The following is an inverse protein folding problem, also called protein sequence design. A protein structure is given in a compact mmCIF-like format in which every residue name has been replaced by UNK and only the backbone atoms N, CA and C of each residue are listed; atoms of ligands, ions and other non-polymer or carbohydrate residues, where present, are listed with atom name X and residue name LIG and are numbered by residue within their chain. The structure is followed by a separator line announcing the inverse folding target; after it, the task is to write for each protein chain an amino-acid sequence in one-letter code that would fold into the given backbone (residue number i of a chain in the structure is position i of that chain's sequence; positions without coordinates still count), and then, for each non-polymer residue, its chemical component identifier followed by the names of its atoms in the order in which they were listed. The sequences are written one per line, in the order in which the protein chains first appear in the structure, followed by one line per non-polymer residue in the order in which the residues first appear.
data_IF_061068968195
#
_entry.id   IF_061068968195
#
_cell.length_a   1.000
_cell.length_b   1.000
_cell.length_c   1.000
_cell.angle_alpha   90.00
_cell.angle_beta   90.00
_cell.angle_gamma   90.00
#
_symmetry.space_group_name_H-M   'P 1'
#
loop_
_entity.id
_entity.type
_entity.pdbx_description
1 polymer ?
#
# COMPACT_ATOMS: atom_id res chain seq x y z
N UNK A 1 12.66 -9.06 40.49
CA UNK A 1 10.84 -9.02 40.49
C UNK A 1 10.02 -8.27 40.25
N UNK A 2 9.93 -7.32 38.80
CA UNK A 2 8.51 -6.38 39.35
C UNK A 2 8.39 -6.59 38.02
N UNK A 3 6.95 -7.72 38.36
CA UNK A 3 5.63 -7.55 37.10
C UNK A 3 4.95 -6.74 37.39
N UNK A 4 5.22 -5.74 36.59
CA UNK A 4 3.75 -4.56 36.68
C UNK A 4 3.55 -5.17 35.59
N UNK A 5 1.72 -6.14 35.90
CA UNK A 5 0.92 -6.88 35.19
C UNK A 5 -0.13 -5.82 34.58
N UNK A 6 0.04 -4.92 33.38
CA UNK A 6 -0.72 -3.93 32.91
C UNK A 6 -2.51 -4.11 33.18
N UNK A 7 -3.07 -3.53 33.73
CA UNK A 7 -4.38 -3.46 34.61
C UNK A 7 -5.52 -2.66 33.23
N UNK A 8 -6.38 -3.48 32.73
CA UNK A 8 -7.13 -3.34 31.53
C UNK A 8 -8.17 -1.96 31.45
N UNK A 9 -7.99 -1.05 32.12
CA UNK A 9 -8.88 0.69 32.49
C UNK A 9 -7.99 1.61 31.49
N UNK A 10 -7.03 1.34 31.15
CA UNK A 10 -6.48 2.33 30.40
C UNK A 10 -7.25 2.67 28.81
N UNK A 11 -8.23 3.51 28.94
CA UNK A 11 -8.64 3.37 27.30
C UNK A 11 -7.60 2.76 25.67
N UNK A 12 -6.37 3.55 26.29
CA UNK A 12 -5.42 2.89 25.55
C UNK A 12 -5.09 1.91 24.81
N UNK A 13 -5.48 0.81 25.47
CA UNK A 13 -4.74 -0.54 25.67
C UNK A 13 -6.18 -1.95 25.00
N UNK A 14 -7.23 -1.21 24.53
CA UNK A 14 -8.54 -2.34 24.26
C UNK A 14 -8.90 -2.11 23.05
N UNK A 15 -8.51 -1.13 22.22
CA UNK A 15 -8.81 -1.12 20.61
C UNK A 15 -7.82 -0.58 19.96
N UNK A 16 -7.86 -1.64 18.84
CA UNK A 16 -6.43 -1.37 17.84
C UNK A 16 -6.10 0.05 18.33
N UNK A 17 -4.56 0.03 18.05
CA UNK A 17 -3.78 1.57 18.98
C UNK A 17 -4.49 2.26 18.18
N UNK A 18 -4.90 3.27 18.59
CA UNK A 18 -5.65 4.45 17.47
C UNK A 18 -4.21 5.62 16.89
N UNK A 19 -3.66 5.03 15.52
CA UNK A 19 -2.32 5.63 15.30
C UNK A 19 -2.83 6.94 15.08
N UNK A 20 -4.43 7.33 15.00
CA UNK A 20 -4.42 8.88 14.67
C UNK A 20 -4.49 9.84 16.34
N UNK A 21 -5.26 9.23 17.41
CA UNK A 21 -4.95 9.73 18.25
C UNK A 21 -3.30 9.58 18.90
N UNK A 22 -2.55 8.84 18.64
CA UNK A 22 -1.17 8.86 19.48
C UNK A 22 -0.36 10.10 18.16
N UNK A 23 -0.59 10.40 17.16
CA UNK A 23 -0.17 10.76 16.25
C UNK A 23 -0.48 12.89 16.78
N UNK A 24 -1.92 12.74 17.37
CA UNK A 24 -1.97 14.02 17.52
C UNK A 24 -1.62 14.28 19.08
N UNK A 25 -1.36 13.22 19.55
CA UNK A 25 -0.97 13.41 20.98
C UNK A 25 0.85 13.65 21.33
N UNK A 26 1.18 12.82 20.28
CA UNK A 26 3.17 13.35 19.98
C UNK A 26 3.16 14.71 19.28
N UNK A 27 2.45 15.25 18.27
CA UNK A 27 2.50 16.38 18.18
C UNK A 27 2.06 17.63 18.90
N UNK A 28 1.25 17.20 19.79
CA UNK A 28 0.79 18.79 20.93
C UNK A 28 1.41 18.75 21.46
N UNK A 29 3.23 17.79 22.02
CA UNK A 29 4.44 18.25 22.65
C UNK A 29 5.33 19.64 22.20
N UNK A 30 5.00 19.35 21.49
CA UNK A 30 5.34 20.71 20.47
C UNK A 30 4.85 22.29 20.81
N UNK A 31 3.81 22.19 21.54
CA UNK A 31 3.30 22.98 21.98
C UNK A 31 3.07 23.66 23.89
N UNK A 32 3.55 22.29 24.15
CA UNK A 32 3.69 22.16 25.77
C UNK A 32 4.90 22.71 26.27
N UNK A 33 4.79 23.43 27.45
CA UNK A 33 6.05 23.58 28.13
C UNK A 33 6.86 22.56 28.68
N UNK A 34 8.12 22.90 28.98
CA UNK A 34 8.81 21.63 29.22
C UNK A 34 9.55 21.75 30.55
N UNK A 35 9.75 23.27 31.05
CA UNK A 35 10.80 23.41 31.76
C UNK A 35 10.67 22.88 33.32
N UNK A 36 12.33 22.52 33.26
CA UNK A 36 12.56 21.66 34.04
C UNK A 36 12.19 19.74 34.43
N UNK A 37 11.83 18.85 33.14
CA UNK A 37 11.35 18.19 32.99
C UNK A 37 12.28 17.16 31.67
N UNK A 38 13.01 16.39 32.10
CA UNK A 38 13.88 15.60 31.10
C UNK A 38 12.95 15.05 30.34
N UNK A 39 11.75 14.30 30.81
CA UNK A 39 11.33 12.93 29.71
C UNK A 39 10.16 14.47 28.74
N UNK A 40 9.65 15.26 29.37
CA UNK A 40 8.40 16.24 28.76
C UNK A 40 9.90 16.76 27.61
N UNK A 41 10.78 17.60 27.99
CA UNK A 41 11.99 17.19 26.54
C UNK A 41 12.56 16.55 25.78
N UNK A 42 12.10 15.41 26.13
CA UNK A 42 12.89 14.17 24.90
C UNK A 42 11.18 14.18 24.24
N UNK A 43 9.90 13.95 24.89
CA UNK A 43 9.05 13.93 24.20
C UNK A 43 8.70 15.28 23.26
N UNK A 44 8.81 16.21 23.72
CA UNK A 44 9.02 17.64 23.02
C UNK A 44 10.18 17.36 21.21
N UNK A 45 11.25 17.05 22.04
CA UNK A 45 12.57 16.76 20.63
C UNK A 45 11.85 15.90 19.54
N UNK A 46 11.23 14.79 20.02
CA UNK A 46 11.02 13.62 19.25
C UNK A 46 9.81 14.52 18.22
N UNK A 47 8.79 15.22 18.62
CA UNK A 47 7.68 15.81 17.69
C UNK A 47 8.42 16.39 16.87
N UNK A 48 9.14 17.72 17.36
CA UNK A 48 10.15 18.09 16.92
C UNK A 48 10.76 17.74 15.51
N UNK A 49 11.36 16.60 15.84
CA UNK A 49 12.68 15.99 14.88
C UNK A 49 11.51 15.12 13.90
N UNK A 50 10.15 14.43 14.26
CA UNK A 50 9.74 14.29 13.55
C UNK A 50 8.59 15.11 12.13
N UNK A 51 8.39 16.66 13.18
CA UNK A 51 8.52 17.74 11.93
C UNK A 51 9.23 18.15 11.22
N UNK A 52 10.36 17.78 11.28
CA UNK A 52 12.28 18.20 10.99
C UNK A 52 11.77 17.50 9.67
N UNK A 53 11.74 16.58 10.05
CA UNK A 53 12.26 15.39 8.52
C UNK A 53 11.16 15.23 7.62
N UNK A 54 9.82 15.78 7.82
CA UNK A 54 8.38 15.63 7.51
C UNK A 54 8.88 16.83 6.71
N UNK A 55 8.91 18.11 7.45
CA UNK A 55 9.00 19.28 6.33
C UNK A 55 10.99 19.38 5.71
N UNK A 56 11.80 18.70 5.59
CA UNK A 56 13.31 19.21 5.72
C UNK A 56 13.63 20.28 6.06
N UNK A 57 13.39 20.69 7.07
CA UNK A 57 13.56 22.02 7.44
C UNK A 57 13.53 22.22 8.67
N UNK A 58 14.52 23.49 9.65
CA UNK A 58 14.54 23.21 11.10
C UNK A 58 13.06 24.00 11.63
N UNK A 59 12.43 23.48 12.58
CA UNK A 59 11.67 23.79 13.32
C UNK A 59 11.40 24.96 14.08
N UNK A 60 11.89 26.34 13.99
CA UNK A 60 11.85 27.19 14.67
C UNK A 60 10.87 28.83 14.75
N UNK A 61 10.25 27.69 14.92
CA UNK A 61 8.63 28.15 14.83
C UNK A 61 7.85 28.34 16.19
N UNK A 62 7.72 29.38 16.90
CA UNK A 62 6.48 29.57 18.23
C UNK A 62 4.94 29.09 17.99
N UNK A 63 4.75 29.58 16.62
CA UNK A 63 3.60 29.87 16.27
C UNK A 63 3.15 28.47 15.55
N UNK A 64 2.30 27.25 16.29
CA UNK A 64 1.68 26.47 16.12
C UNK A 64 0.97 25.74 16.34
N UNK A 65 -0.39 25.51 15.34
CA UNK A 65 -1.31 25.19 15.99
C UNK A 65 -2.11 24.13 15.17
N UNK A 66 -2.40 22.67 15.79
CA UNK A 66 -3.14 21.74 15.76
C UNK A 66 -4.64 21.49 15.56
N UNK A 67 -5.13 20.91 15.17
CA UNK A 67 -6.91 20.66 14.73
C UNK A 67 -6.77 18.64 14.31
N UNK A 68 -7.44 18.56 15.45
CA UNK A 68 -7.63 16.77 15.29
C UNK A 68 -8.95 16.57 14.90
N UNK A 69 -9.48 15.67 13.89
CA UNK A 69 -10.83 14.97 13.63
C UNK A 69 -11.27 14.19 14.75
N UNK A 70 -11.33 14.14 15.77
CA UNK A 70 -11.68 13.21 16.48
C UNK A 70 -13.08 12.97 16.71
N UNK A 71 -13.62 11.59 16.35
CA UNK A 71 -14.37 10.59 16.27
C UNK A 71 -15.88 11.50 15.30
N UNK A 72 -16.23 9.92 14.52
CA UNK A 72 -16.99 10.39 13.55
C UNK A 72 -18.74 11.29 13.14
N UNK A 73 -19.02 11.95 14.02
CA UNK A 73 -20.35 12.76 14.18
C UNK A 73 -20.48 13.77 14.35
N UNK A 74 -19.47 15.09 14.24
CA UNK A 74 -19.21 16.26 14.71
C UNK A 74 -18.76 17.04 13.40
N UNK A 75 -18.25 16.51 12.66
CA UNK A 75 -17.31 17.51 11.17
C UNK A 75 -18.40 16.81 10.18
N UNK A 76 -19.12 16.01 9.76
CA UNK A 76 -19.96 15.73 8.11
C UNK A 76 -20.88 16.39 7.91
N UNK A 77 -20.73 18.14 8.93
CA UNK A 77 -21.55 19.41 8.34
C UNK A 77 -21.37 20.61 9.25
N UNK A 78 -19.68 20.52 8.91
CA UNK A 78 -19.06 21.47 9.13
C UNK A 78 -18.90 23.04 8.10
N UNK A 79 -19.49 23.77 8.86
CA UNK A 79 -19.57 25.32 7.83
C UNK A 79 -18.24 26.38 7.83
N UNK A 80 -17.45 25.36 8.48
CA UNK A 80 -15.86 26.48 8.54
C UNK A 80 -15.19 25.81 7.32
N UNK A 81 -14.35 26.18 7.48
CA UNK A 81 -12.91 25.96 5.98
C UNK A 81 -12.59 25.29 6.94
N UNK A 82 -11.87 25.01 7.92
CA UNK A 82 -11.07 24.00 8.74
C UNK A 82 -11.63 22.67 8.79
N UNK A 83 -13.01 22.85 9.23
CA UNK A 83 -14.18 21.24 9.30
C UNK A 83 -13.95 21.17 7.80
N UNK A 84 -13.85 21.65 6.65
CA UNK A 84 -13.41 21.43 5.38
C UNK A 84 -12.40 20.61 4.87
N UNK A 85 -11.70 20.87 5.65
CA UNK A 85 -10.02 20.90 5.26
C UNK A 85 -10.16 19.93 6.13
N UNK A 86 -10.59 19.20 7.14
CA UNK A 86 -10.23 18.04 7.77
C UNK A 86 -11.37 17.03 7.59
N UNK A 87 -12.29 17.24 6.86
CA UNK A 87 -13.17 16.13 6.07
C UNK A 87 -12.30 14.77 5.54
N UNK A 88 -11.45 14.93 5.36
CA UNK A 88 -10.59 14.12 4.66
C UNK A 88 -8.95 13.53 5.07
N UNK A 89 -8.71 14.41 6.52
CA UNK A 89 -7.64 14.15 6.84
C UNK A 89 -7.99 14.25 8.24
N UNK A 90 -6.87 13.45 9.16
CA UNK A 90 -7.48 13.10 10.38
C UNK A 90 -6.72 14.18 11.51
N UNK A 91 -5.94 14.74 11.36
CA UNK A 91 -4.88 15.93 11.67
C UNK A 91 -4.95 17.18 10.50
N UNK A 92 -4.60 18.37 11.14
CA UNK A 92 -3.97 18.91 10.88
C UNK A 92 -3.22 19.93 11.32
N UNK A 93 -1.47 20.20 10.96
CA UNK A 93 -0.84 21.30 11.81
C UNK A 93 -0.87 22.21 10.64
N UNK A 94 -0.85 23.57 11.09
CA UNK A 94 -0.62 24.91 10.84
C UNK A 94 0.72 25.12 11.53
N UNK A 95 1.76 25.23 10.63
CA UNK A 95 3.05 26.25 11.25
C UNK A 95 3.33 27.73 10.71
N UNK A 96 3.41 29.33 11.51
CA UNK A 96 3.62 30.46 11.16
C UNK A 96 2.38 31.25 10.99
N UNK A 97 1.97 30.65 11.85
CA UNK A 97 -0.06 31.20 11.01
C UNK A 97 0.04 32.91 11.18
N UNK A 98 0.49 33.23 11.61
CA UNK A 98 0.64 34.67 11.40
C UNK A 98 1.30 35.41 10.20
N UNK A 99 2.54 34.90 9.72
CA UNK A 99 2.99 35.07 8.42
C UNK A 99 2.45 34.30 7.13
N UNK A 100 1.68 34.71 6.60
CA UNK A 100 1.25 34.16 5.31
C UNK A 100 2.34 33.52 4.36
N UNK A 101 3.22 34.19 3.93
CA UNK A 101 4.17 34.32 2.97
C UNK A 101 4.98 32.58 3.62
N UNK A 102 5.09 32.63 5.12
CA UNK A 102 6.10 31.33 5.71
C UNK A 102 4.99 29.98 6.11
N UNK A 103 3.96 30.75 6.48
CA UNK A 103 2.90 29.64 6.43
C UNK A 103 2.57 28.32 6.10
N UNK A 104 2.61 26.85 6.80
CA UNK A 104 2.83 25.86 5.70
C UNK A 104 1.34 24.98 6.65
N UNK A 105 1.13 24.22 5.88
CA UNK A 105 0.32 23.44 5.94
C UNK A 105 0.71 21.53 6.17
N UNK A 106 0.51 21.15 7.21
CA UNK A 106 0.81 19.67 7.24
C UNK A 106 -0.61 18.90 7.23
N UNK A 107 -1.06 17.94 7.15
CA UNK A 107 -2.07 17.27 6.59
C UNK A 107 -1.67 15.91 7.24
N UNK A 108 -2.40 15.21 8.10
CA UNK A 108 -1.87 14.00 8.72
C UNK A 108 -3.20 12.71 8.21
N UNK A 109 -2.91 11.89 7.42
CA UNK A 109 -4.06 10.56 7.67
C UNK A 109 -3.47 9.36 7.17
N UNK A 110 -4.54 8.75 8.11
CA UNK A 110 -4.29 7.35 8.30
C UNK A 110 -4.22 6.72 6.91
N UNK A 111 -3.21 5.77 6.76
CA UNK A 111 -3.04 4.63 5.02
C UNK A 111 -3.79 3.78 5.57
N UNK A 112 -4.57 3.43 4.40
CA UNK A 112 -5.41 2.41 4.07
C UNK A 112 -4.99 2.13 2.87
N UNK A 113 -4.94 0.63 2.83
CA UNK A 113 -4.47 -0.78 1.19
C UNK A 113 -5.51 -0.13 0.40
N UNK A 114 -6.35 0.09 0.16
CA UNK A 114 -7.42 -0.04 -0.58
C UNK A 114 -7.99 1.70 -1.27
N UNK A 115 -6.98 2.67 -0.87
CA UNK A 115 -6.67 3.93 -1.17
C UNK A 115 -6.43 4.17 -2.30
N UNK A 116 -5.31 3.95 -2.56
CA UNK A 116 -4.20 3.62 -3.93
C UNK A 116 -4.98 3.55 -5.28
N UNK A 117 -6.89 3.30 -4.98
CA UNK A 117 -7.41 4.20 -6.42
C UNK A 117 -7.39 5.59 -6.76
N UNK A 118 -8.04 5.68 -7.75
CA UNK A 118 -8.40 7.10 -8.03
C UNK A 118 -8.54 8.36 -7.28
N UNK A 119 -9.71 7.42 -5.90
CA UNK A 119 -9.57 8.41 -4.77
C UNK A 119 -8.12 8.93 -3.92
N UNK A 120 -7.17 8.84 -4.16
CA UNK A 120 -6.09 9.14 -3.65
C UNK A 120 -5.48 10.35 -3.89
N UNK A 121 -5.51 10.68 -5.70
CA UNK A 121 -5.30 12.00 -6.67
C UNK A 121 -5.80 12.79 -6.39
N UNK A 122 -7.27 12.39 -6.60
CA UNK A 122 -8.45 12.84 -6.45
C UNK A 122 -8.65 13.76 -5.02
N UNK A 123 -8.94 12.98 -3.88
CA UNK A 123 -8.47 13.74 -2.58
C UNK A 123 -7.34 14.66 -2.53
N UNK A 124 -6.40 14.25 -3.06
CA UNK A 124 -5.18 15.35 -2.89
C UNK A 124 -5.53 16.46 -3.39
N UNK A 125 -5.84 16.68 -5.13
CA UNK A 125 -6.44 17.81 -5.72
C UNK A 125 -7.23 18.63 -5.11
N UNK A 126 -8.70 17.69 -4.68
CA UNK A 126 -9.65 18.40 -3.54
C UNK A 126 -9.20 19.30 -2.45
N UNK A 127 -7.84 18.59 -1.52
CA UNK A 127 -7.51 19.44 -0.38
C UNK A 127 -6.53 20.75 -1.19
N UNK A 128 -6.02 20.60 -2.07
CA UNK A 128 -4.98 21.45 -2.73
C UNK A 128 -5.77 22.53 -3.47
N UNK A 129 -6.85 22.47 -4.00
CA UNK A 129 -7.83 23.30 -4.72
C UNK A 129 -8.71 24.28 -3.58
N UNK A 130 -9.09 23.59 -2.41
CA UNK A 130 -9.86 24.05 -0.53
C UNK A 130 -8.51 25.13 -0.71
N UNK A 131 -7.24 24.94 -0.47
CA UNK A 131 -6.92 25.76 0.07
C UNK A 131 -5.77 27.03 -0.62
N UNK A 132 -5.75 26.96 -2.00
CA UNK A 132 -5.66 27.53 -2.74
C UNK A 132 -6.53 28.51 -2.97
N UNK A 133 -7.71 28.41 -2.76
CA UNK A 133 -9.41 29.18 -2.75
C UNK A 133 -9.50 30.02 -1.29
N UNK A 134 -8.73 29.11 -0.02
CA UNK A 134 -8.90 29.68 0.76
C UNK A 134 -8.31 31.15 1.07
N UNK A 135 -6.60 30.37 1.10
CA UNK A 135 -5.18 31.72 1.04
C UNK A 135 -4.94 32.12 0.22
N UNK A 136 -6.06 31.93 -1.21
CA UNK A 136 -5.32 32.69 -2.11
C UNK A 136 -3.79 32.38 -2.60
N UNK A 137 -3.36 31.14 -3.23
CA UNK A 137 -2.37 31.02 -3.22
C UNK A 137 -2.49 30.92 -4.60
N UNK A 138 -0.58 31.36 -4.76
CA UNK A 138 -0.39 31.47 -6.04
C UNK A 138 0.05 29.99 -6.50
N UNK A 139 0.42 30.12 -7.93
CA UNK A 139 0.46 28.86 -8.69
C UNK A 139 1.78 27.87 -7.94
N UNK A 140 2.65 28.18 -7.29
CA UNK A 140 3.87 27.69 -6.75
C UNK A 140 3.32 27.29 -5.20
N UNK A 141 2.05 28.39 -5.04
CA UNK A 141 1.91 27.75 -3.34
C UNK A 141 1.64 26.26 -2.66
N UNK A 142 2.23 24.93 -3.94
CA UNK A 142 1.90 24.05 -3.45
C UNK A 142 3.13 23.40 -2.76
N UNK A 143 4.47 24.06 -2.48
CA UNK A 143 4.83 23.65 -1.94
C UNK A 143 4.74 23.66 0.10
N UNK A 144 3.95 25.01 0.14
CA UNK A 144 3.07 25.03 1.32
C UNK A 144 2.40 23.98 1.83
N UNK A 145 2.41 23.13 0.64
CA UNK A 145 0.95 21.75 1.57
C UNK A 145 2.09 20.62 1.63
N UNK A 146 2.36 19.87 2.64
CA UNK A 146 2.55 18.52 2.38
C UNK A 146 1.30 17.32 3.14
N UNK A 147 1.32 16.47 2.56
CA UNK A 147 0.58 15.58 3.12
C UNK A 147 1.29 14.36 3.37
N UNK A 148 1.09 14.01 4.97
CA UNK A 148 1.89 12.95 5.40
C UNK A 148 1.00 11.86 5.85
N UNK A 149 0.87 10.48 5.09
CA UNK A 149 0.23 9.17 5.24
C UNK A 149 0.98 8.45 6.24
N UNK A 150 0.39 8.22 7.73
CA UNK A 150 0.67 7.29 7.92
C UNK A 150 0.21 5.82 8.87
N UNK A 151 1.23 4.87 9.25
CA UNK A 151 0.16 3.66 9.58
C UNK A 151 0.83 2.96 10.66
N UNK A 152 0.30 2.06 11.74
CA UNK A 152 1.06 1.13 12.21
C UNK A 152 1.80 -0.21 11.31
N UNK A 153 1.62 -0.64 10.24
CA UNK A 153 1.92 -1.24 9.38
C UNK A 153 2.89 -1.23 8.37
N UNK A 154 3.82 -2.00 8.09
CA UNK A 154 4.84 -1.85 7.28
C UNK A 154 4.25 -1.49 5.40
N UNK A 155 4.96 -0.59 5.52
CA UNK A 155 4.47 -0.35 4.20
C UNK A 155 5.30 -0.59 3.16
N UNK A 156 4.78 -1.23 2.10
CA UNK A 156 5.74 -2.31 0.73
C UNK A 156 6.48 -0.94 -0.03
N UNK A 157 7.35 -1.55 -0.32
CA UNK A 157 8.57 -0.28 -1.04
C UNK A 157 7.58 -0.16 -2.08
N UNK A 158 7.41 -0.98 -3.21
CA UNK A 158 6.77 -0.31 -3.98
C UNK A 158 5.46 0.68 -4.14
N UNK A 159 4.82 0.69 -3.28
CA UNK A 159 4.34 1.98 -2.44
C UNK A 159 5.10 3.20 -2.71
N UNK A 160 6.22 2.98 -1.42
CA UNK A 160 6.89 3.95 -1.69
C UNK A 160 7.38 4.86 -2.89
N UNK A 161 7.93 3.98 -3.60
CA UNK A 161 8.44 4.25 -5.25
C UNK A 161 6.98 4.94 -6.11
N UNK A 162 5.33 4.31 -6.22
CA UNK A 162 4.53 4.86 -6.82
C UNK A 162 4.42 6.20 -6.01
N UNK A 163 4.33 6.10 -4.65
CA UNK A 163 3.93 7.88 -4.17
C UNK A 163 5.17 8.57 -4.94
N UNK A 164 6.35 8.33 -4.80
CA UNK A 164 7.80 9.07 -5.41
C UNK A 164 8.09 9.86 -4.08
N UNK A 165 8.21 11.00 -4.58
CA UNK A 165 8.79 12.39 -4.12
C UNK A 165 7.66 12.78 -3.85
N UNK A 166 6.15 12.57 -4.05
CA UNK A 166 5.11 13.91 -3.86
C UNK A 166 4.37 13.52 -3.03
N UNK A 167 4.19 12.48 -1.57
CA UNK A 167 4.28 12.43 -0.92
C UNK A 167 5.01 11.77 0.88
N UNK A 168 4.42 11.96 1.94
CA UNK A 168 5.58 11.79 2.82
C UNK A 168 4.80 10.36 4.14
N UNK A 169 5.51 9.32 3.58
CA UNK A 169 5.13 8.09 3.94
C UNK A 169 5.69 7.93 5.70
N UNK A 170 5.23 8.56 6.58
CA UNK A 170 5.92 7.12 8.06
C UNK A 170 4.95 6.07 8.50
N UNK A 171 5.67 4.66 7.87
CA UNK A 171 5.74 3.52 8.00
C UNK A 171 5.78 2.60 9.98
N UNK A 172 5.02 1.69 10.05
CA UNK A 172 5.72 0.83 10.77
C UNK A 172 7.28 1.13 11.36
N UNK A 173 8.28 0.69 10.44
CA UNK A 173 9.83 0.83 10.60
C UNK A 173 10.14 2.55 10.91
N UNK A 174 9.90 3.03 10.19
CA UNK A 174 10.05 4.76 10.44
C UNK A 174 9.48 5.27 11.77
N UNK A 175 8.77 4.85 12.52
CA UNK A 175 7.71 5.54 13.74
C UNK A 175 9.34 4.63 15.08
N UNK A 176 8.98 3.21 14.94
CA UNK A 176 10.42 2.57 15.23
C UNK A 176 11.62 3.27 15.34
N UNK A 177 12.10 3.96 14.25
CA UNK A 177 13.52 4.26 14.22
C UNK A 177 13.82 5.46 14.80
N UNK A 178 12.35 6.11 14.64
CA UNK A 178 12.01 8.02 15.47
C UNK A 178 11.95 7.61 17.12
N UNK A 179 11.49 6.64 17.37
CA UNK A 179 11.44 6.03 19.08
C UNK A 179 12.56 5.60 19.68
N UNK A 180 13.66 4.47 18.75
CA UNK A 180 14.63 4.38 19.31
C UNK A 180 15.37 5.50 19.47
N UNK A 181 15.32 6.51 18.74
CA UNK A 181 16.29 7.41 19.42
C UNK A 181 16.15 8.78 20.57
N UNK A 182 14.90 7.90 21.15
CA UNK A 182 14.40 9.27 22.42
C UNK A 182 14.21 7.99 23.45
N UNK A 183 13.99 6.83 23.19
CA UNK A 183 13.49 5.40 23.93
C UNK A 183 14.08 6.26 25.20
N UNK A 184 15.20 6.18 25.49
CA UNK A 184 16.40 6.23 26.98
C UNK A 184 15.69 7.44 27.75
N UNK A 185 15.40 8.53 27.03
CA UNK A 185 14.91 9.68 27.89
C UNK A 185 13.38 10.10 28.10
N UNK A 186 13.05 9.44 27.41
CA UNK A 186 11.37 9.36 28.08
C UNK A 186 11.12 8.04 28.97
N UNK A 187 10.78 8.84 29.65
CA UNK A 187 9.38 7.98 30.76
C UNK A 187 8.12 8.22 30.90
N UNK A 188 7.31 7.61 29.99
CA UNK A 188 5.99 7.98 29.48
C UNK A 188 5.44 6.77 29.62
N UNK A 189 4.22 6.82 29.95
CA UNK A 189 4.02 4.73 29.73
C UNK A 189 3.03 5.15 28.81
N UNK A 190 2.47 5.97 27.79
CA UNK A 190 1.61 5.93 26.41
C UNK A 190 2.48 5.83 25.26
N UNK A 191 4.23 6.84 25.37
CA UNK A 191 5.14 6.23 24.39
C UNK A 191 5.24 4.70 24.57
N UNK A 192 5.99 3.91 26.01
CA UNK A 192 6.31 2.98 25.80
C UNK A 192 5.40 1.90 25.17
N UNK A 193 3.75 2.45 25.45
CA UNK A 193 3.02 1.24 25.29
C UNK A 193 3.03 1.45 23.59
N UNK A 194 2.95 2.50 22.87
CA UNK A 194 2.95 2.51 21.48
C UNK A 194 4.05 1.78 20.88
N UNK A 195 5.38 2.47 21.46
CA UNK A 195 6.58 1.77 20.99
C UNK A 195 6.58 -0.26 20.97
N UNK A 196 6.15 -0.54 21.73
CA UNK A 196 5.50 -2.30 22.82
C UNK A 196 4.91 -2.60 21.44
N UNK A 197 3.88 -1.63 21.19
CA UNK A 197 2.55 -2.28 20.28
C UNK A 197 3.07 -2.49 18.37
N UNK A 198 4.38 -1.54 18.11
CA UNK A 198 4.72 -1.51 17.21
C UNK A 198 5.61 -2.53 17.02
N UNK A 199 6.31 -2.33 17.94
CA UNK A 199 7.39 -3.74 18.27
C UNK A 199 6.80 -5.10 17.80
N UNK A 200 5.92 -5.82 18.92
CA UNK A 200 5.16 -6.86 18.85
C UNK A 200 4.83 -6.98 17.52
N UNK A 201 4.17 -5.89 16.59
CA UNK A 201 3.46 -6.01 15.53
C UNK A 201 4.65 -6.13 14.33
N UNK A 202 5.94 -6.32 14.65
CA UNK A 202 6.99 -6.50 13.38
C UNK A 202 7.44 -7.80 13.07
N UNK A 203 5.92 -8.61 13.05
CA UNK A 203 6.24 -10.30 12.77
C UNK A 203 6.48 -9.97 11.30
N UNK A 204 7.53 -10.27 10.46
CA UNK A 204 8.00 -10.79 9.46
C UNK A 204 7.13 -11.54 8.15
N UNK A 205 6.35 -12.40 8.69
CA UNK A 205 5.47 -13.53 7.60
C UNK A 205 4.31 -12.58 7.03
N UNK A 206 3.67 -11.81 7.71
CA UNK A 206 2.67 -10.84 7.19
C UNK A 206 3.06 -9.97 6.28
N UNK A 207 3.81 -9.40 6.02
CA UNK A 207 4.53 -8.17 5.39
C UNK A 207 4.94 -8.88 3.92
N UNK A 208 5.56 -9.85 3.70
CA UNK A 208 5.59 -10.61 2.37
C UNK A 208 4.16 -10.62 1.52
N UNK A 209 3.25 -10.94 2.26
CA UNK A 209 1.88 -10.88 1.61
C UNK A 209 1.14 -9.54 1.31
N UNK A 210 2.02 -8.64 2.21
CA UNK A 210 1.17 -7.42 2.05
C UNK A 210 2.24 -6.22 0.68
N UNK A 211 3.62 -7.12 0.65
CA UNK A 211 3.98 -6.51 -0.32
C UNK A 211 3.50 -6.91 -1.66
N UNK A 212 3.54 -7.72 -2.09
CA UNK A 212 2.53 -8.99 -3.31
C UNK A 212 1.05 -8.01 -3.20
N UNK A 213 0.38 -7.69 -2.33
CA UNK A 213 -0.74 -7.12 -2.54
C UNK A 213 -0.87 -5.68 -2.97
N UNK A 214 0.11 -5.10 -2.31
CA UNK A 214 -0.08 -3.53 -2.59
C UNK A 214 0.63 -3.70 -4.54
N UNK A 215 1.53 -4.27 -4.63
CA UNK A 215 2.63 -4.57 -5.93
C UNK A 215 1.41 -4.84 -7.47
N UNK A 216 0.17 -5.97 -6.67
CA UNK A 216 -0.91 -6.40 -7.21
C UNK A 216 -1.75 -5.04 -8.04
N UNK A 217 -2.16 -4.33 -6.57
CA UNK A 217 -3.11 -3.12 -6.54
C UNK A 217 -2.22 -2.19 -7.46
N UNK A 218 -1.16 -1.78 -7.37
CA UNK A 218 -0.69 -0.76 -8.48
C UNK A 218 -0.68 -0.93 -9.97
N UNK A 219 0.18 -2.43 -10.09
CA UNK A 219 -0.07 -3.11 -11.48
C UNK A 219 -1.22 -3.41 -12.19
N UNK A 220 -2.53 -3.58 -11.66
CA UNK A 220 -3.84 -3.64 -11.58
C UNK A 220 -4.30 -2.24 -12.63
N UNK A 221 -4.04 -1.03 -11.58
CA UNK A 221 -4.17 0.36 -11.80
C UNK A 221 -3.30 0.61 -13.06
N UNK A 222 -2.27 0.46 -13.14
CA UNK A 222 -1.41 1.01 -14.41
C UNK A 222 -1.44 0.31 -15.29
N UNK A 223 -2.33 -1.19 -15.31
CA UNK A 223 -2.92 -2.12 -16.93
C UNK A 223 -4.51 -1.16 -17.24
N UNK A 224 -5.19 -1.13 -16.43
CA UNK A 224 -6.07 -0.82 -16.53
C UNK A 224 -6.40 0.84 -17.29
N UNK A 225 -5.05 1.63 -16.50
CA UNK A 225 -4.93 3.06 -17.33
C UNK A 225 -4.56 2.92 -18.45
N UNK A 226 -3.48 2.16 -18.90
CA UNK A 226 -2.28 1.53 -20.09
C UNK A 226 -3.72 0.77 -21.19
N UNK A 227 -4.05 -0.18 -20.65
CA UNK A 227 -4.60 -1.12 -21.53
C UNK A 227 -6.05 -1.77 -21.26
N UNK A 228 -7.62 -1.17 -21.60
CA UNK A 228 -8.21 -1.20 -21.35
C UNK A 228 -8.87 -2.61 -21.92
N UNK A 229 -8.21 -2.99 -22.83
CA UNK A 229 -8.14 -4.51 -23.78
C UNK A 229 -8.80 -5.51 -23.06
N UNK A 230 -8.21 -5.79 -21.93
CA UNK A 230 -7.75 -7.20 -20.90
C UNK A 230 -9.00 -6.97 -19.65
N UNK A 231 -9.08 -8.09 -19.58
CA UNK A 231 -10.02 -8.45 -18.12
C UNK A 231 -9.14 -8.31 -17.33
N UNK A 232 -9.24 -8.00 -15.92
CA UNK A 232 -8.06 -8.49 -15.06
C UNK A 232 -8.79 -9.23 -13.91
N UNK A 233 -8.00 -10.35 -13.19
CA UNK A 233 -8.55 -11.34 -12.59
C UNK A 233 -8.01 -11.20 -11.65
N UNK A 234 -8.36 -10.73 -10.43
CA UNK A 234 -6.99 -10.55 -9.16
C UNK A 234 -7.84 -11.94 -8.13
N UNK A 235 -6.48 -12.42 -6.99
CA UNK A 235 -6.70 -13.16 -5.96
C UNK A 235 -5.91 -12.66 -5.08
N UNK A 236 -5.57 -13.02 -3.79
CA UNK A 236 -4.32 -12.50 -2.68
C UNK A 236 -3.55 -12.67 -3.52
N UNK A 237 -2.74 -13.75 -4.38
CA UNK A 237 -1.84 -14.85 -4.40
C UNK A 237 -1.52 -14.66 -5.97
N UNK A 238 -2.23 -14.18 -7.27
CA UNK A 238 -2.32 -13.92 -8.13
C UNK A 238 -2.86 -13.05 -9.16
N UNK A 239 -2.74 -12.46 -10.20
CA UNK A 239 -3.65 -11.54 -10.80
C UNK A 239 -3.42 -11.95 -12.17
N UNK A 240 -4.41 -12.08 -13.02
CA UNK A 240 -4.63 -12.46 -14.80
C UNK A 240 -4.80 -11.35 -15.50
N UNK A 241 -4.10 -11.19 -16.35
CA UNK A 241 -4.64 -10.19 -17.51
C UNK A 241 -5.14 -10.90 -19.03
N UNK A 242 -6.12 -10.78 -18.89
CA UNK A 242 -6.81 -12.02 -19.86
C UNK A 242 -7.74 -11.39 -21.09
N UNK A 243 -7.01 -11.83 -22.21
CA UNK A 243 -7.82 -11.17 -23.49
C UNK A 243 -7.78 -12.61 -24.69
N UNK A 244 -6.43 -12.98 -25.11
CA UNK A 244 -6.68 -14.39 -25.92
C UNK A 244 -6.22 -15.27 -25.37
N UNK A 245 -6.22 -16.49 -26.10
CA UNK A 245 -5.77 -17.93 -25.69
C UNK A 245 -4.43 -18.06 -24.72
N UNK A 246 -3.28 -16.75 -24.88
CA UNK A 246 -2.32 -17.04 -24.69
C UNK A 246 -2.08 -15.29 -24.05
N UNK A 247 -2.20 -15.13 -22.29
CA UNK A 247 -2.28 -14.48 -21.80
C UNK A 247 -1.61 -14.53 -20.77
N UNK A 248 -0.99 -13.51 -19.58
CA UNK A 248 -0.15 -13.35 -18.48
C UNK A 248 -1.05 -13.61 -17.20
N UNK A 249 -0.05 -14.16 -16.52
CA UNK A 249 -0.13 -14.28 -14.79
C UNK A 249 0.69 -13.91 -14.26
N UNK A 250 0.50 -13.17 -13.31
CA UNK A 250 1.37 -12.76 -11.95
C UNK A 250 1.05 -13.49 -10.99
N UNK A 251 1.98 -14.04 -10.45
CA UNK A 251 2.45 -14.93 -9.40
C UNK A 251 3.36 -14.85 -8.22
N UNK A 252 2.93 -15.18 -7.51
CA UNK A 252 3.99 -14.94 -6.01
C UNK A 252 3.68 -16.73 -5.59
N UNK A 253 5.32 -17.33 -6.16
CA UNK A 253 5.66 -18.71 -5.95
C UNK A 253 6.58 -18.85 -5.04
N UNK A 254 6.85 -20.12 -4.73
CA UNK A 254 8.39 -20.43 -3.90
C UNK A 254 9.67 -20.41 -4.68
N UNK A 255 10.70 -20.39 -4.88
CA UNK A 255 11.93 -21.05 -6.08
C UNK A 255 12.66 -22.62 -4.85
N UNK A 256 13.11 -22.86 -5.85
CA UNK A 256 13.65 -24.30 -5.36
C UNK A 256 14.17 -24.36 -3.34
N UNK A 257 14.43 -23.34 -3.21
CA UNK A 257 14.94 -22.80 -1.90
C UNK A 257 13.82 -22.59 -1.03
N UNK A 258 12.49 -23.15 -1.62
CA UNK A 258 11.34 -22.21 -0.93
C UNK A 258 11.29 -20.68 -0.53
N UNK A 259 12.15 -20.27 -1.06
CA UNK A 259 11.94 -18.64 -1.04
C UNK A 259 11.05 -18.42 -2.04
N UNK A 260 10.29 -16.94 -1.55
CA UNK A 260 9.25 -16.24 -2.39
C UNK A 260 9.82 -15.32 -3.14
N UNK A 261 9.17 -16.04 -4.45
CA UNK A 261 9.97 -14.86 -5.62
C UNK A 261 8.23 -14.77 -6.43
N UNK A 262 8.49 -13.68 -6.80
CA UNK A 262 7.59 -13.15 -8.12
C UNK A 262 7.90 -13.56 -9.63
N UNK A 263 6.54 -13.85 -10.37
CA UNK A 263 7.00 -14.41 -11.52
C UNK A 263 5.67 -13.99 -12.54
N UNK A 264 6.21 -13.70 -13.24
CA UNK A 264 4.90 -13.81 -14.59
C UNK A 264 5.04 -14.96 -15.18
N UNK A 265 4.13 -15.21 -15.21
CA UNK A 265 4.08 -16.76 -15.85
C UNK A 265 2.81 -16.47 -17.60
N UNK A 266 3.69 -16.74 -18.06
CA UNK A 266 3.15 -16.87 -19.41
C UNK A 266 1.66 -17.97 -20.03
N UNK A 267 0.82 -17.93 -19.87
CA UNK A 267 -0.19 -19.11 -19.88
C UNK A 267 -0.86 -19.04 -20.66
N UNK A 268 -1.71 -20.59 -21.11
CA UNK A 268 -2.05 -21.01 -22.44
C UNK A 268 -3.94 -21.47 -21.90
N UNK A 269 -4.54 -20.70 -22.27
CA UNK A 269 -6.11 -21.70 -22.00
C UNK A 269 -6.71 -22.48 -22.75
N UNK A 270 -6.37 -23.37 -22.17
CA UNK A 270 -7.72 -24.99 -22.63
C UNK A 270 -8.38 -25.48 -21.26
N UNK A 271 -9.35 -26.05 -22.38
CA UNK A 271 -10.77 -26.76 -21.52
C UNK A 271 -10.18 -28.68 -21.63
N UNK A 272 -9.78 -28.65 -22.57
CA UNK A 272 -9.22 -30.11 -22.53
C UNK A 272 -7.99 -30.53 -22.22
N UNK A 273 -7.12 -31.56 -21.67
CA UNK A 273 -6.15 -32.01 -21.53
C UNK A 273 -5.68 -32.00 -22.89
N UNK A 274 -4.11 -31.16 -22.97
CA UNK A 274 -3.22 -31.14 -24.22
C UNK A 274 -2.19 -32.52 -24.06
N UNK A 275 -1.65 -33.14 -24.57
CA UNK A 275 -0.71 -34.21 -24.38
C UNK A 275 0.75 -32.89 -24.20
N UNK A 276 1.60 -33.89 -23.24
CA UNK A 276 2.90 -32.60 -22.88
C UNK A 276 3.89 -32.64 -23.73
N UNK A 277 4.18 -33.55 -24.89
CA UNK A 277 4.26 -33.01 -26.13
C UNK A 277 4.18 -32.15 -27.08
N UNK A 278 2.39 -32.08 -27.44
CA UNK A 278 2.36 -30.99 -27.76
C UNK A 278 2.29 -29.73 -26.93
N UNK A 279 2.26 -29.40 -25.76
CA UNK A 279 2.69 -28.51 -24.75
C UNK A 279 3.96 -27.84 -24.63
N UNK A 280 5.01 -28.99 -25.10
CA UNK A 280 6.95 -28.83 -25.42
C UNK A 280 7.05 -28.07 -26.61
N UNK A 281 6.07 -28.27 -27.91
CA UNK A 281 5.79 -27.80 -29.03
C UNK A 281 5.91 -26.27 -28.92
N UNK A 282 4.55 -25.67 -27.92
CA UNK A 282 4.32 -24.72 -27.88
C UNK A 282 5.12 -23.77 -26.98
N UNK A 283 5.94 -24.88 -25.87
CA UNK A 283 6.96 -24.27 -25.27
C UNK A 283 8.24 -23.59 -26.38
N UNK A 284 8.45 -24.84 -27.33
CA UNK A 284 9.36 -24.11 -28.22
C UNK A 284 9.48 -23.04 -28.95
N UNK A 285 8.53 -22.93 -29.69
CA UNK A 285 7.92 -21.69 -30.86
C UNK A 285 7.60 -20.32 -29.49
N UNK A 286 6.96 -20.20 -28.53
CA UNK A 286 7.13 -19.33 -27.47
C UNK A 286 8.75 -18.62 -27.32
N UNK A 287 9.19 -19.80 -26.99
CA UNK A 287 10.85 -19.42 -26.38
C UNK A 287 11.73 -18.12 -27.53
N UNK A 288 10.93 -18.81 -28.86
CA UNK A 288 11.70 -18.11 -29.88
C UNK A 288 12.09 -16.62 -29.78
N UNK A 289 10.08 -15.97 -29.04
CA UNK A 289 9.60 -14.71 -29.42
C UNK A 289 9.81 -14.59 -27.40
N UNK A 290 9.55 -15.35 -26.73
CA UNK A 290 10.58 -14.52 -25.14
C UNK A 290 10.92 -15.28 -24.73
N UNK A 291 12.53 -15.10 -25.17
CA UNK A 291 13.72 -15.48 -24.87
C UNK A 291 14.46 -15.37 -23.85
N UNK A 292 13.58 -14.42 -22.75
CA UNK A 292 13.92 -14.04 -21.18
C UNK A 292 12.79 -15.12 -20.37
N UNK A 293 12.18 -15.85 -21.19
CA UNK A 293 11.27 -17.05 -19.91
C UNK A 293 12.19 -18.39 -19.86
N UNK A 294 11.56 -18.76 -18.61
CA UNK A 294 12.22 -19.78 -18.03
C UNK A 294 11.23 -20.90 -18.88
N UNK A 295 11.51 -22.14 -19.06
CA UNK A 295 10.37 -23.14 -19.39
C UNK A 295 10.10 -23.78 -18.14
N UNK A 296 8.82 -23.82 -18.17
CA UNK A 296 8.35 -25.13 -17.30
C UNK A 296 8.47 -26.56 -17.07
N UNK A 297 9.38 -27.10 -16.58
CA UNK A 297 9.23 -28.41 -17.03
C UNK A 297 8.57 -29.53 -16.61
N UNK A 298 7.52 -29.20 -15.66
CA UNK A 298 6.63 -29.62 -14.92
C UNK A 298 4.86 -28.98 -15.02
N UNK A 299 4.23 -29.66 -15.77
CA UNK A 299 3.23 -29.21 -16.03
C UNK A 299 2.27 -29.08 -15.10
N UNK A 300 1.94 -27.99 -14.18
CA UNK A 300 0.88 -27.80 -13.22
C UNK A 300 -0.33 -27.41 -13.68
N UNK A 301 -1.36 -28.27 -14.29
CA UNK A 301 -2.54 -27.66 -14.82
C UNK A 301 -3.56 -27.44 -13.88
N UNK A 302 -3.37 -26.23 -13.63
CA UNK A 302 -4.46 -25.37 -12.76
C UNK A 302 -5.58 -25.28 -13.65
N UNK A 303 -6.66 -25.98 -14.08
CA UNK A 303 -7.92 -25.44 -14.11
C UNK A 303 -8.23 -25.44 -15.82
N UNK A 304 -8.70 -24.11 -16.42
CA UNK A 304 -8.61 -24.49 -17.34
C UNK A 304 -7.70 -23.78 -17.85
N UNK A 305 -6.20 -23.80 -17.64
CA UNK A 305 -4.90 -23.25 -18.77
C UNK A 305 -3.80 -24.05 -18.05
N UNK A 306 -2.77 -23.61 -18.65
CA UNK A 306 -1.58 -24.26 -18.39
C UNK A 306 -0.77 -23.05 -18.13
N UNK A 307 0.38 -23.28 -17.02
CA UNK A 307 1.76 -22.34 -17.27
C UNK A 307 2.28 -23.12 -18.06
N UNK A 308 3.01 -22.02 -19.34
CA UNK A 308 3.97 -22.48 -19.84
C UNK A 308 5.65 -22.43 -19.69
N UNK A 309 5.33 -21.13 -19.35
CA UNK A 309 7.03 -20.78 -18.65
C UNK A 309 6.73 -19.20 -18.01
N UNK A 310 7.40 -18.84 -17.46
CA UNK A 310 8.22 -18.14 -16.22
C UNK A 310 8.93 -16.99 -16.31
N UNK A 311 9.32 -15.74 -16.02
CA UNK A 311 10.14 -14.75 -16.18
C UNK A 311 10.00 -14.55 -14.65
N UNK A 312 11.44 -14.35 -13.60
CA UNK A 312 11.50 -13.87 -12.35
C UNK A 312 11.85 -12.52 -12.59
N UNK A 313 10.98 -11.64 -11.81
CA UNK A 313 11.01 -10.56 -11.05
C UNK A 313 12.74 -11.02 -9.47
N UNK A 314 13.88 -10.11 -9.50
CA UNK A 314 14.55 -9.60 -8.54
C UNK A 314 13.86 -8.98 -7.16
N UNK A 315 13.73 -9.88 -5.96
CA UNK A 315 13.78 -8.96 -5.29
C UNK A 315 14.02 -7.48 -4.96
N UNK A 316 15.36 -7.10 -5.81
CA UNK A 316 15.41 -5.80 -5.43
C UNK A 316 15.07 -4.90 -7.05
N UNK A 317 14.44 -5.39 -8.07
CA UNK A 317 13.79 -4.44 -9.37
C UNK A 317 12.77 -3.86 -9.00
N UNK A 318 12.81 -3.17 -9.42
CA UNK A 318 11.87 -1.38 -8.80
C UNK A 318 10.71 -1.57 -9.73
N UNK A 319 9.45 -0.96 -9.16
CA UNK A 319 8.30 -0.86 -9.76
C UNK A 319 8.53 -0.31 -11.17
N UNK A 320 9.19 0.87 -11.40
CA UNK A 320 9.43 1.48 -13.15
C UNK A 320 9.66 0.23 -13.55
N UNK A 321 10.72 -0.64 -13.07
CA UNK A 321 11.90 -1.60 -13.95
C UNK A 321 10.27 -2.48 -14.47
N UNK A 322 9.90 -2.64 -13.87
CA UNK A 322 8.77 -4.07 -14.15
C UNK A 322 7.44 -3.45 -15.05
N UNK A 323 6.86 -2.58 -14.32
CA UNK A 323 6.32 -2.13 -15.49
C UNK A 323 6.69 -1.66 -17.24
N UNK A 324 8.31 -1.63 -17.29
CA UNK A 324 8.34 -1.30 -18.50
C UNK A 324 8.64 -2.85 -19.47
N UNK A 325 8.93 -3.84 -18.53
CA UNK A 325 9.18 -5.18 -18.56
C UNK A 325 7.76 -6.06 -19.01
N UNK A 326 7.01 -5.37 -18.12
CA UNK A 326 5.06 -5.42 -18.50
C UNK A 326 4.55 -5.13 -20.09
N UNK A 327 5.24 -3.40 -20.31
CA UNK A 327 5.11 -2.79 -21.74
C UNK A 327 5.57 -3.82 -23.03
N UNK A 328 6.75 -4.27 -22.54
CA UNK A 328 7.17 -4.98 -23.28
C UNK A 328 7.04 -6.26 -23.95
N UNK A 329 6.67 -7.08 -22.68
CA UNK A 329 6.03 -8.40 -23.00
C UNK A 329 4.65 -8.44 -23.39
N UNK A 330 3.97 -6.98 -23.21
CA UNK A 330 2.27 -7.16 -23.82
C UNK A 330 2.71 -7.05 -24.93
N UNK A 331 3.54 -6.36 -25.84
CA UNK A 331 3.75 -5.50 -27.14
C UNK A 331 4.35 -7.08 -28.28
N UNK A 332 5.16 -7.77 -27.38
CA UNK A 332 5.40 -8.98 -28.06
C UNK A 332 4.19 -10.41 -28.07
N UNK A 333 3.51 -10.30 -27.02
CA UNK A 333 2.12 -11.34 -27.27
C UNK A 333 0.77 -10.47 -27.78
N UNK A 334 0.72 -9.70 -27.90
CA UNK A 334 -0.25 -8.61 -28.52
C UNK A 334 0.16 -9.04 -30.25
N UNK A 335 1.29 -9.03 -30.70
CA UNK A 335 2.11 -9.46 -31.97
C UNK A 335 1.86 -10.99 -32.44
N UNK A 336 2.38 -11.87 -31.41
CA UNK A 336 2.27 -13.10 -31.47
C UNK A 336 0.49 -14.02 -31.61
N UNK A 337 -0.09 -13.41 -30.51
CA UNK A 337 -1.97 -13.72 -30.22
C UNK A 337 -2.59 -13.29 -31.64
N UNK A 338 -1.59 -12.20 -32.70
CA UNK A 338 -2.52 -11.92 -33.73
C UNK A 338 -1.65 -12.56 -34.38
N UNK A 339 -0.80 -13.22 -34.91
CA UNK A 339 -0.07 -13.59 -35.95
C UNK A 339 -0.26 -14.90 -36.08
N UNK A 340 -1.04 -15.59 -34.78
CA UNK A 340 -1.00 -17.36 -34.61
C UNK A 340 -2.90 -16.94 -34.57
N UNK A 341 -3.54 -16.08 -35.29
CA UNK A 341 -4.73 -16.41 -35.22
C UNK A 341 -5.69 -16.46 -33.77
N UNK A 342 -5.01 -16.33 -32.87
CA UNK A 342 -5.57 -16.98 -31.40
C UNK A 342 -6.70 -16.09 -30.92
N UNK A 343 -7.51 -17.29 -30.47
CA UNK A 343 -8.98 -16.93 -30.17
C UNK A 343 -8.98 -15.70 -28.73
N UNK A 344 -9.91 -14.55 -29.00
CA UNK A 344 -10.23 -13.84 -27.73
C UNK A 344 -11.76 -14.84 -26.87
N UNK A 345 -11.13 -15.62 -25.57
CA UNK A 345 -11.60 -15.94 -24.30
C UNK A 345 -12.22 -15.21 -23.38
N UNK A 346 -11.95 -13.78 -23.62
CA UNK A 346 -12.89 -13.61 -22.46
C UNK A 346 -14.41 -14.08 -21.95
N UNK A 347 -14.87 -14.36 -22.68
CA UNK A 347 -16.00 -14.70 -22.38
C UNK A 347 -16.23 -15.72 -21.90
N UNK A 348 -15.49 -16.76 -22.72
CA UNK A 348 -15.81 -18.08 -22.33
C UNK A 348 -14.62 -18.38 -21.00
N UNK A 349 -13.64 -17.62 -20.40
CA UNK A 349 -12.77 -17.68 -19.25
C UNK A 349 -13.95 -16.85 -18.54
N UNK A 350 -14.28 -15.98 -18.55
CA UNK A 350 -15.52 -15.72 -17.46
C UNK A 350 -16.01 -16.25 -16.94
N UNK A 351 -17.13 -16.73 -17.92
CA UNK A 351 -18.44 -18.25 -17.72
C UNK A 351 -17.99 -19.17 -16.43
N UNK A 352 -16.68 -20.37 -17.48
CA UNK A 352 -15.90 -20.76 -16.52
C UNK A 352 -15.62 -20.61 -14.90
N UNK A 353 -15.02 -19.17 -14.94
CA UNK A 353 -15.01 -18.61 -13.28
C UNK A 353 -16.49 -18.47 -12.63
N UNK A 354 -17.49 -18.07 -13.50
CA UNK A 354 -18.70 -17.83 -12.81
C UNK A 354 -19.49 -18.97 -12.56
N UNK A 355 -19.57 -20.14 -13.39
CA UNK A 355 -20.29 -21.71 -13.28
C UNK A 355 -19.49 -22.24 -12.05
N UNK A 356 -18.61 -21.84 -11.61
CA UNK A 356 -17.83 -22.71 -10.38
C UNK A 356 -18.50 -21.79 -9.21
N UNK A 357 -18.61 -20.72 -9.08
CA UNK A 357 -18.91 -20.08 -7.89
C UNK A 357 -20.24 -20.87 -7.22
N UNK A 358 -21.01 -20.95 -8.11
CA UNK A 358 -22.53 -21.38 -8.11
C UNK A 358 -22.08 -22.92 -7.76
N UNK A 359 -21.09 -23.88 -8.32
CA UNK A 359 -21.27 -25.26 -8.10
C UNK A 359 -20.28 -25.63 -6.44
N UNK A 360 -19.76 -24.60 -6.05
CA UNK A 360 -19.28 -24.99 -4.53
C UNK A 360 -20.78 -25.52 -3.99
N UNK A 361 -20.36 -26.65 -3.46
CA UNK A 361 -21.38 -27.26 -2.41
C UNK A 361 -21.28 -26.29 -1.22
N UNK A 362 -22.53 -25.87 -0.43
CA UNK A 362 -22.35 -25.64 0.97
C UNK A 362 -22.41 -27.46 1.82
N UNK A 363 -21.46 -26.88 2.07
CA UNK A 363 -20.73 -28.31 2.80
C UNK A 363 -21.34 -28.03 4.50
N UNK A 364 -22.80 -28.37 4.29
CA UNK A 364 -23.15 -29.13 5.75
C UNK A 364 -22.57 -29.19 6.44
N UNK A 365 -22.10 -29.09 7.67
CA UNK A 365 -21.28 -29.61 8.54
C UNK A 365 -22.27 -30.44 9.52
N UNK A 366 -22.23 -31.78 9.41
CA UNK A 366 -23.01 -32.59 9.72
C UNK A 366 -22.00 -33.06 11.16
N UNK A 367 -22.62 -32.44 12.35
CA UNK A 367 -22.12 -32.68 13.64
C UNK A 367 -22.25 -34.28 13.86
N UNK A 368 -20.81 -34.77 13.97
CA UNK A 368 -21.39 -36.14 14.39
C UNK A 368 -20.93 -35.78 16.13
N UNK A 369 -21.97 -35.97 16.64
CA UNK A 369 -21.73 -35.70 18.67
C UNK A 369 -21.33 -37.75 18.15
N UNK A 370 -20.07 -37.90 18.99
CA UNK A 370 -19.82 -39.05 19.89
C UNK A 370 -19.54 -38.63 20.87
#
# INVERSE_FOLDING_TARGET
MNNLNPTKNDAFYAENFDDEIFMHWMLKWLVIDTQGDKSKTALKNMAKKFIEETTGEKLDTEEIEIYFAGSFDSLIYGNTIIQRLLSDSSILLILNRQDKKARKYLYFRNYFDDEYSEDFLEYRRKIFRLLKKYENLEDDGEEKIKIVHFTHEKVSRYVHEEIGETGIVYDREDFLKLFETFEKDIDDSIFDSYYNHKKINRKDSVDDVKEIVDLHNILQKYMETKNDKYDVYKSLTYMEWVKDEFFLQFSYTSDEDLNPIEVIELCHYTLEPLEDGFLKLMQDELKEVFDDFTIIEEFYRRREKVALMYMKFNKNTTLKEIEKKIDEIIEKLEKYNKENESLDIRNEYADTRYRRKKSKPKIKRVSIRR
#
